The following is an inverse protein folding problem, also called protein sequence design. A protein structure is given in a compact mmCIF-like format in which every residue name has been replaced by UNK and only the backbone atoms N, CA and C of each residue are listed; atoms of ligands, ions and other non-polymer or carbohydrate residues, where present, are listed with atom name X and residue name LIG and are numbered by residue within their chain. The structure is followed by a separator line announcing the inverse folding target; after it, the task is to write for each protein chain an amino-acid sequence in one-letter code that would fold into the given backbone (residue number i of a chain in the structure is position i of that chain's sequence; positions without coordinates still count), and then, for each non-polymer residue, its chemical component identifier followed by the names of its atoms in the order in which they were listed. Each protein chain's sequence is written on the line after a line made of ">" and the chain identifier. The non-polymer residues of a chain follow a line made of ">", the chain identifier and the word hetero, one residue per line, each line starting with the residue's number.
data_IF_442096961016
#
_entry.id   IF_442096961016
#
_cell.length_a   1.000
_cell.length_b   1.000
_cell.length_c   1.000
_cell.angle_alpha   90.00
_cell.angle_beta   90.00
_cell.angle_gamma   90.00
#
_symmetry.space_group_name_H-M   'P 1'
#
loop_
_entity.id
_entity.type
_entity.pdbx_description
1 polymer ?
#
# COMPACT_ATOMS: atom_id res chain seq x y z
N UNK A 1 -53.74 33.66 9.22
CA UNK A 1 -52.57 33.20 8.88
C UNK A 1 -52.80 31.76 9.29
N UNK A 2 -52.44 31.22 8.12
CA UNK A 2 -52.55 29.08 8.67
C UNK A 2 -51.61 28.79 9.26
N UNK A 3 -51.84 27.63 10.25
CA UNK A 3 -51.22 27.48 10.84
C UNK A 3 -50.02 26.52 9.57
N UNK A 4 -50.62 26.08 8.53
CA UNK A 4 -49.80 25.10 7.30
C UNK A 4 -48.75 26.25 6.80
N UNK A 5 -49.28 27.71 6.49
CA UNK A 5 -48.68 28.57 6.35
C UNK A 5 -47.11 28.70 7.21
N UNK A 6 -47.53 28.93 8.44
CA UNK A 6 -46.37 29.20 9.00
C UNK A 6 -45.34 28.13 9.09
N UNK A 7 -45.91 27.01 9.21
CA UNK A 7 -45.22 25.87 9.18
C UNK A 7 -43.94 25.50 7.78
N UNK A 8 -45.07 25.92 6.74
CA UNK A 8 -44.01 26.08 5.42
C UNK A 8 -43.26 27.24 5.11
N UNK A 9 -43.45 27.91 6.02
CA UNK A 9 -42.49 29.70 5.99
C UNK A 9 -41.24 28.66 7.18
N UNK A 10 -41.36 28.15 8.29
CA UNK A 10 -40.14 27.54 9.31
C UNK A 10 -39.54 26.74 8.94
N UNK A 11 -40.21 25.57 7.74
CA UNK A 11 -39.57 24.98 7.02
C UNK A 11 -38.74 25.28 5.98
N UNK A 12 -39.09 26.02 5.26
CA UNK A 12 -38.36 26.59 4.20
C UNK A 12 -36.84 27.63 4.83
N UNK A 13 -37.68 27.99 5.88
CA UNK A 13 -36.34 28.67 6.57
C UNK A 13 -35.36 28.35 7.26
N UNK A 14 -35.81 26.70 7.87
CA UNK A 14 -35.09 25.68 8.19
C UNK A 14 -34.06 25.31 7.41
N UNK A 15 -34.57 25.08 6.47
CA UNK A 15 -33.39 24.16 4.89
C UNK A 15 -32.42 25.09 4.86
N UNK A 16 -31.94 26.51 4.73
CA UNK A 16 -30.94 27.00 4.78
C UNK A 16 -30.11 26.87 5.58
N UNK A 17 -30.69 27.37 6.26
CA UNK A 17 -29.64 27.01 8.13
C UNK A 17 -29.19 25.10 8.27
N UNK A 18 -29.75 24.59 7.74
CA UNK A 18 -29.68 22.81 8.13
C UNK A 18 -28.38 22.75 6.91
N UNK A 19 -28.46 23.01 6.10
CA UNK A 19 -27.66 23.38 4.93
C UNK A 19 -25.68 23.61 5.35
N UNK A 20 -26.42 24.88 5.07
CA UNK A 20 -25.18 25.37 6.01
C UNK A 20 -24.75 25.07 7.18
N UNK A 21 -24.98 24.48 8.48
CA UNK A 21 -24.55 23.92 9.10
C UNK A 21 -24.11 22.48 8.82
N UNK A 22 -24.53 21.63 7.60
CA UNK A 22 -24.05 20.64 6.97
C UNK A 22 -22.77 21.02 6.48
N UNK A 23 -22.55 21.81 5.54
CA UNK A 23 -21.62 22.88 5.01
C UNK A 23 -20.01 23.08 6.25
N UNK A 24 -20.62 23.46 7.28
CA UNK A 24 -19.26 23.48 8.26
C UNK A 24 -19.11 22.29 8.78
N UNK A 25 -19.61 21.15 9.25
CA UNK A 25 -19.74 19.92 10.06
C UNK A 25 -18.63 19.06 8.72
N UNK A 26 -19.14 19.31 6.99
CA UNK A 26 -18.51 18.43 6.17
C UNK A 26 -16.47 19.08 6.11
N UNK A 27 -16.47 20.40 6.35
CA UNK A 27 -15.09 20.66 6.49
C UNK A 27 -14.33 19.61 7.27
N UNK A 28 -14.67 19.71 8.91
CA UNK A 28 -13.89 18.73 10.08
C UNK A 28 -13.83 17.82 9.53
N UNK A 29 -15.31 16.83 9.03
CA UNK A 29 -15.28 15.66 8.75
C UNK A 29 -13.95 14.89 7.46
N UNK A 30 -14.20 16.18 6.63
CA UNK A 30 -13.30 15.69 5.48
C UNK A 30 -11.46 16.30 5.67
N UNK A 31 -11.71 16.78 6.83
CA UNK A 31 -9.92 17.23 7.58
C UNK A 31 -9.58 15.73 8.42
N UNK A 32 -10.33 15.50 9.08
CA UNK A 32 -10.36 14.14 10.07
C UNK A 32 -10.07 12.59 9.50
N UNK A 33 -10.95 12.88 7.97
CA UNK A 33 -11.15 11.87 7.40
C UNK A 33 -9.74 11.30 6.65
N UNK A 34 -8.91 12.82 6.29
CA UNK A 34 -7.43 12.92 5.51
C UNK A 34 -6.68 12.71 6.23
N UNK A 35 -6.80 13.11 7.47
CA UNK A 35 -5.30 13.37 8.51
C UNK A 35 -5.34 11.55 9.13
N UNK A 36 -6.65 10.78 9.40
CA UNK A 36 -6.49 9.15 9.79
C UNK A 36 -6.33 8.87 8.70
N UNK A 37 -6.11 8.66 7.06
CA UNK A 37 -6.23 8.21 6.27
C UNK A 37 -4.78 8.63 5.55
N UNK A 38 -3.77 9.73 5.61
CA UNK A 38 -2.59 9.96 6.13
C UNK A 38 -1.84 9.01 6.95
N UNK A 39 -1.86 8.95 8.01
CA UNK A 39 -1.07 8.29 8.89
C UNK A 39 -1.51 6.59 8.58
N UNK A 40 -2.58 6.18 8.73
CA UNK A 40 -2.99 5.10 8.14
C UNK A 40 -2.27 4.60 6.77
N UNK A 41 -2.19 5.39 6.00
CA UNK A 41 -1.39 4.74 4.29
C UNK A 41 0.25 5.51 4.75
N UNK A 42 0.84 6.12 5.40
CA UNK A 42 2.40 5.59 5.85
C UNK A 42 2.68 4.66 6.34
N UNK A 43 1.79 3.96 7.46
CA UNK A 43 2.17 2.83 8.03
C UNK A 43 2.19 1.62 7.23
N UNK A 44 1.26 1.91 6.45
CA UNK A 44 0.67 0.57 5.53
C UNK A 44 1.67 0.69 4.08
N UNK A 45 2.04 1.64 3.80
CA UNK A 45 3.20 1.71 2.85
C UNK A 45 4.93 1.46 3.48
N UNK A 46 4.64 1.77 4.61
CA UNK A 46 6.20 0.95 5.19
C UNK A 46 6.15 -0.34 5.73
N UNK A 47 4.99 -0.55 6.06
CA UNK A 47 4.99 -1.93 6.32
C UNK A 47 4.78 -2.95 5.01
N UNK A 48 4.48 -2.73 3.85
CA UNK A 48 4.82 -2.79 2.12
C UNK A 48 6.49 -2.90 1.91
N UNK A 49 7.24 -1.84 2.25
CA UNK A 49 8.28 -1.49 1.63
C UNK A 49 9.03 -2.69 2.57
N UNK A 50 8.59 -2.97 3.61
CA UNK A 50 9.86 -3.47 4.71
C UNK A 50 9.76 -5.37 4.12
N UNK A 51 8.39 -5.82 3.83
CA UNK A 51 7.91 -7.24 3.59
C UNK A 51 8.66 -7.47 2.36
N UNK A 52 8.59 -6.26 1.50
CA UNK A 52 9.36 -6.46 0.22
C UNK A 52 10.54 -6.74 0.15
N UNK A 53 11.41 -5.55 0.76
CA UNK A 53 12.44 -5.59 1.26
C UNK A 53 13.28 -7.51 1.64
N UNK A 54 12.47 -7.86 2.54
CA UNK A 54 12.39 -9.22 3.39
C UNK A 54 12.72 -10.09 2.06
N UNK A 55 11.35 -10.52 1.47
CA UNK A 55 11.12 -10.89 0.21
C UNK A 55 11.79 -10.95 -0.64
N UNK A 56 13.03 -9.79 -1.28
CA UNK A 56 14.18 -9.38 -1.97
C UNK A 56 15.42 -10.29 -1.56
N UNK A 57 15.41 -9.84 -0.13
CA UNK A 57 16.50 -10.67 0.44
C UNK A 57 16.68 -12.03 0.65
N UNK A 58 15.46 -12.67 0.53
CA UNK A 58 15.58 -14.02 0.72
C UNK A 58 15.51 -14.66 -0.50
N UNK A 59 14.92 -14.06 -1.50
CA UNK A 59 15.06 -13.94 -3.01
C UNK A 59 16.47 -14.19 -3.31
N UNK A 60 17.33 -13.12 -2.87
CA UNK A 60 18.77 -12.55 -3.26
C UNK A 60 19.53 -13.94 -2.61
N UNK A 61 19.10 -14.09 -1.31
CA UNK A 61 20.14 -15.48 -0.92
C UNK A 61 19.48 -16.64 -1.45
N UNK A 62 18.75 -17.12 -2.23
CA UNK A 62 18.46 -17.91 -2.77
C UNK A 62 19.13 -18.04 -4.12
N UNK A 63 18.72 -17.06 -4.75
CA UNK A 63 19.43 -17.18 -6.06
C UNK A 63 21.16 -17.25 -5.89
N UNK A 64 22.10 -16.54 -4.79
CA UNK A 64 23.53 -17.09 -4.43
C UNK A 64 23.42 -18.13 -4.04
N UNK A 65 22.66 -18.56 -3.91
CA UNK A 65 22.85 -20.59 -3.39
C UNK A 65 22.73 -21.50 -4.93
N UNK A 66 22.02 -21.28 -5.62
CA UNK A 66 21.66 -21.73 -6.57
C UNK A 66 23.02 -21.43 -7.54
N UNK A 67 23.57 -20.35 -7.74
CA UNK A 67 24.45 -19.74 -8.25
C UNK A 67 25.98 -20.67 -7.81
N UNK A 68 26.18 -20.97 -6.85
CA UNK A 68 26.86 -21.14 -5.73
C UNK A 68 26.78 -22.92 -5.95
N UNK A 69 25.86 -23.57 -6.37
CA UNK A 69 25.67 -25.01 -6.70
C UNK A 69 26.10 -24.98 -8.18
N UNK A 70 25.35 -24.71 -9.19
CA UNK A 70 25.79 -24.76 -10.82
C UNK A 70 27.36 -24.29 -10.78
N UNK A 71 28.08 -22.86 -9.82
CA UNK A 71 29.68 -23.11 -10.32
C UNK A 71 30.29 -24.31 -9.66
N UNK A 72 29.73 -25.12 -8.54
CA UNK A 72 30.64 -26.29 -8.14
C UNK A 72 29.95 -27.14 -9.12
N UNK A 73 28.94 -27.15 -9.36
CA UNK A 73 28.82 -28.51 -10.93
C UNK A 73 29.83 -28.15 -12.08
N UNK A 74 29.87 -27.35 -12.65
CA UNK A 74 30.48 -26.70 -13.60
C UNK A 74 32.46 -26.97 -13.59
N UNK A 75 32.09 -26.56 -11.90
CA UNK A 75 33.88 -26.61 -11.83
C UNK A 75 34.36 -28.43 -11.51
N UNK A 76 32.96 -29.27 -11.21
CA UNK A 76 33.11 -30.32 -11.10
C UNK A 76 33.20 -31.56 -12.52
N UNK A 77 32.20 -31.01 -13.54
CA UNK A 77 31.94 -30.94 -14.90
C UNK A 77 33.41 -31.18 -15.72
N UNK A 78 33.93 -29.79 -15.62
CA UNK A 78 35.30 -29.62 -16.00
C UNK A 78 36.26 -30.25 -15.82
N UNK A 79 36.40 -30.86 -14.23
CA UNK A 79 37.42 -31.47 -13.78
C UNK A 79 37.18 -32.89 -14.61
N UNK A 80 36.01 -33.77 -14.54
CA UNK A 80 35.47 -35.10 -15.28
C UNK A 80 36.74 -34.58 -16.73
N UNK A 81 35.52 -33.28 -17.46
CA UNK A 81 36.07 -33.36 -18.65
C UNK A 81 37.73 -33.69 -19.18
N UNK A 82 38.44 -32.96 -17.82
CA UNK A 82 39.96 -32.69 -17.95
C UNK A 82 40.69 -34.28 -17.89
N UNK A 83 39.93 -34.84 -17.04
CA UNK A 83 40.40 -36.20 -16.38
C UNK A 83 39.89 -37.40 -17.66
N UNK A 84 39.12 -37.17 -18.39
CA UNK A 84 38.87 -37.63 -20.11
C UNK A 84 39.93 -37.37 -21.12
N UNK A 85 40.41 -36.41 -20.81
CA UNK A 85 41.18 -36.30 -22.28
C UNK A 85 40.69 -34.36 -22.77
N UNK A 86 40.01 -33.99 -22.25
CA UNK A 86 39.30 -32.84 -23.00
C UNK A 86 40.07 -31.67 -22.90
N UNK A 87 40.35 -30.76 -23.27
CA UNK A 87 41.39 -29.75 -23.27
C UNK A 87 40.43 -28.54 -22.96
N UNK A 88 40.52 -27.99 -21.80
CA UNK A 88 39.96 -26.83 -20.67
C UNK A 88 39.42 -25.41 -21.28
#
# INVERSE_FOLDING_TARGET
>A
MDAAMVTAIAALAASPVAAVAAMYGTKGANRAAREGGVIGGYNNLTDQLQEERKELRADLAAARAELAAERAEVARLKAVVAQLGGQL
#
